data_IF_257454828193
#
_entry.id   IF_257454828193
#
_cell.length_a   1.000
_cell.length_b   1.000
_cell.length_c   1.000
_cell.angle_alpha   90.00
_cell.angle_beta   90.00
_cell.angle_gamma   90.00
#
_symmetry.space_group_name_H-M   'P 1'
#
loop_
_entity.id
_entity.type
_entity.pdbx_description
1 polymer ?
#
# COMPACT_ATOMS: atom_id res chain seq x y z
N UNK A 1 10.60 26.87 47.47
CA UNK A 1 11.30 25.92 47.79
C UNK A 1 12.09 25.43 46.18
N UNK A 2 13.04 25.75 46.80
CA UNK A 2 14.28 25.39 45.38
C UNK A 2 14.93 23.92 45.15
N UNK A 3 14.53 22.72 44.18
CA UNK A 3 14.98 21.80 44.26
C UNK A 3 16.55 21.86 43.79
N UNK A 4 17.49 21.03 44.74
CA UNK A 4 18.40 21.16 45.00
C UNK A 4 19.45 20.39 43.22
N UNK A 5 20.51 20.84 43.16
CA UNK A 5 20.95 20.97 42.01
C UNK A 5 21.29 20.01 41.46
N UNK A 6 21.57 18.54 42.44
CA UNK A 6 21.67 17.71 42.20
C UNK A 6 20.28 16.61 41.59
N UNK A 7 19.49 16.99 42.17
CA UNK A 7 17.98 16.46 41.86
C UNK A 7 17.33 17.14 40.02
N UNK A 8 18.11 18.25 40.02
CA UNK A 8 17.56 18.92 38.70
C UNK A 8 18.52 17.62 37.36
N UNK A 9 19.79 17.48 38.21
CA UNK A 9 21.06 16.65 36.63
C UNK A 9 20.26 15.55 36.66
N UNK A 10 19.41 14.71 37.80
CA UNK A 10 18.72 13.46 37.56
C UNK A 10 17.90 13.75 36.58
N UNK A 11 16.33 14.69 37.52
CA UNK A 11 15.40 14.83 36.11
C UNK A 11 15.64 14.98 34.80
N UNK A 12 16.78 15.98 34.10
CA UNK A 12 17.18 16.17 32.60
C UNK A 12 17.28 14.72 32.24
N UNK A 13 18.69 13.86 33.16
CA UNK A 13 18.59 12.76 31.74
C UNK A 13 17.64 11.41 31.67
N UNK A 14 16.76 11.96 32.32
CA UNK A 14 15.66 10.88 31.99
C UNK A 14 14.80 11.72 31.27
N UNK A 15 14.49 13.33 30.81
CA UNK A 15 13.34 14.00 29.89
C UNK A 15 13.59 13.52 28.47
N UNK A 16 15.38 13.53 27.92
CA UNK A 16 15.42 12.79 26.35
C UNK A 16 15.15 11.14 26.02
N UNK A 17 15.35 10.40 26.72
CA UNK A 17 14.72 8.91 26.38
C UNK A 17 13.04 8.74 26.56
N UNK A 18 12.60 9.90 27.44
CA UNK A 18 11.03 9.87 27.29
C UNK A 18 10.32 10.55 25.88
N UNK A 19 11.01 11.42 25.83
CA UNK A 19 10.67 12.11 24.24
C UNK A 19 10.94 11.64 23.34
N UNK A 20 11.97 10.61 23.05
CA UNK A 20 11.89 9.44 22.06
C UNK A 20 11.15 8.80 22.27
N UNK A 21 10.75 8.08 23.42
CA UNK A 21 10.06 6.95 23.47
C UNK A 21 8.45 7.69 23.38
N UNK A 22 7.97 8.68 24.02
CA UNK A 22 6.47 9.29 23.53
C UNK A 22 6.94 9.74 21.96
N UNK A 23 7.92 10.17 21.41
CA UNK A 23 7.23 10.49 19.62
C UNK A 23 7.48 9.58 19.13
N UNK A 24 8.18 7.81 19.18
CA UNK A 24 7.91 6.54 18.55
C UNK A 24 6.92 6.13 19.02
N UNK A 25 6.24 6.06 20.14
CA UNK A 25 4.53 5.92 20.36
C UNK A 25 3.32 6.85 19.71
N UNK A 26 3.95 8.15 19.60
CA UNK A 26 2.98 8.63 18.55
C UNK A 26 2.60 8.93 17.76
N UNK A 27 4.30 8.22 16.76
CA UNK A 27 4.05 7.65 15.40
C UNK A 27 3.39 6.53 15.17
N UNK A 28 3.77 5.74 16.18
CA UNK A 28 3.22 4.03 15.89
C UNK A 28 1.51 4.74 16.36
N UNK A 29 0.67 5.57 17.48
CA UNK A 29 -0.09 5.32 17.47
C UNK A 29 -1.50 6.46 16.47
N UNK A 30 -0.51 7.20 15.96
CA UNK A 30 -1.30 8.51 14.93
C UNK A 30 -1.12 8.45 13.90
N UNK A 31 0.03 7.94 13.19
CA UNK A 31 0.35 8.40 12.02
C UNK A 31 -0.43 7.64 10.58
N UNK A 32 -0.86 5.97 11.22
CA UNK A 32 -1.72 5.37 10.92
C UNK A 32 -3.18 5.26 12.23
N UNK A 33 -4.05 6.03 12.31
CA UNK A 33 -4.69 6.40 13.70
C UNK A 33 -6.02 5.32 12.94
N UNK A 34 -5.82 4.20 13.25
CA UNK A 34 -6.98 3.25 13.75
C UNK A 34 -6.90 2.25 14.93
N UNK A 35 -7.11 1.00 15.07
CA UNK A 35 -6.71 0.34 16.47
C UNK A 35 -5.42 0.81 16.92
N UNK A 36 -4.82 1.14 16.24
CA UNK A 36 -3.27 1.43 16.73
C UNK A 36 -3.36 2.47 17.57
N UNK A 37 -4.22 3.56 17.82
CA UNK A 37 -4.68 4.16 19.31
C UNK A 37 -3.85 3.34 20.22
N UNK A 38 -4.28 2.13 20.46
CA UNK A 38 -4.25 0.97 21.70
C UNK A 38 -2.72 1.54 22.42
N UNK A 39 -1.77 1.34 20.92
CA UNK A 39 -0.37 1.62 21.56
C UNK A 39 0.05 2.98 22.32
N UNK A 40 -0.70 4.30 22.31
CA UNK A 40 -0.17 5.18 23.01
C UNK A 40 -1.08 5.12 24.26
N UNK A 41 -2.29 4.42 24.37
CA UNK A 41 -3.10 4.51 25.87
C UNK A 41 -2.16 3.55 26.37
N UNK A 42 -1.78 2.01 26.38
CA UNK A 42 -0.78 0.97 26.62
C UNK A 42 0.60 1.62 27.10
N UNK A 43 1.13 2.53 26.08
CA UNK A 43 2.54 3.32 26.23
C UNK A 43 2.10 4.26 27.39
N UNK A 44 1.48 5.12 27.41
CA UNK A 44 1.16 6.31 28.76
C UNK A 44 1.23 5.55 29.43
N UNK A 45 0.37 4.56 30.14
CA UNK A 45 -0.34 3.66 31.51
C UNK A 45 1.48 3.33 31.94
N UNK A 46 2.48 2.84 31.19
CA UNK A 46 3.86 1.59 31.19
C UNK A 46 4.43 2.72 31.82
N UNK A 47 4.72 4.16 30.52
CA UNK A 47 5.18 5.16 31.22
C UNK A 47 5.12 6.13 32.80
N UNK A 48 3.87 6.34 33.18
CA UNK A 48 3.35 6.58 34.26
C UNK A 48 3.79 5.65 35.42
N UNK A 49 3.86 4.15 35.31
CA UNK A 49 4.12 3.20 35.96
C UNK A 49 5.58 3.55 36.14
N UNK A 50 6.63 3.57 35.47
CA UNK A 50 7.71 3.79 35.39
C UNK A 50 8.58 5.20 35.79
N UNK A 51 8.02 6.41 35.62
CA UNK A 51 7.98 7.66 36.20
C UNK A 51 7.63 7.53 37.92
N UNK A 52 6.43 6.91 38.12
CA UNK A 52 6.18 6.62 39.57
C UNK A 52 7.33 6.44 40.27
N UNK A 53 8.18 5.56 40.19
CA UNK A 53 8.98 5.06 40.42
C UNK A 53 10.65 6.11 41.15
N UNK A 54 10.00 6.93 40.04
CA UNK A 54 11.54 8.32 40.00
C UNK A 54 10.91 9.70 40.68
N UNK A 55 9.50 9.66 40.87
CA UNK A 55 8.69 10.88 41.54
C UNK A 55 8.73 10.50 42.83
N UNK A 56 8.41 11.50 43.63
CA UNK A 56 8.03 11.67 44.51
C UNK A 56 6.67 11.29 45.11
N UNK A 57 6.41 10.72 46.21
CA UNK A 57 5.23 9.96 46.98
C UNK A 57 3.63 10.69 46.05
N UNK A 58 3.63 11.55 46.47
CA UNK A 58 2.44 12.67 46.54
C UNK A 58 2.22 12.29 44.60
N UNK A 59 3.63 12.73 43.79
CA UNK A 59 3.08 13.42 42.45
C UNK A 59 2.95 12.13 42.05
N UNK A 60 3.77 10.82 42.81
CA UNK A 60 3.89 9.68 41.78
C UNK A 60 2.11 9.26 41.25
N UNK A 61 1.49 9.15 42.72
CA UNK A 61 0.02 9.03 42.66
C UNK A 61 -1.12 9.75 41.90
N UNK A 62 -0.63 10.93 41.32
CA UNK A 62 -1.39 11.99 40.37
C UNK A 62 -0.60 11.46 38.95
N UNK A 63 0.54 11.09 38.57
CA UNK A 63 1.08 10.73 37.32
C UNK A 63 0.71 9.67 37.05
N UNK A 64 0.38 8.62 38.03
CA UNK A 64 -0.33 7.34 37.76
C UNK A 64 -2.27 7.35 37.57
N UNK A 65 -2.85 8.38 38.51
CA UNK A 65 -4.02 8.53 37.87
C UNK A 65 -4.61 9.09 36.65
N UNK A 66 -3.37 10.11 36.11
CA UNK A 66 -3.64 10.67 35.09
C UNK A 66 -3.21 9.98 33.96
N UNK A 67 -2.20 9.09 34.17
CA UNK A 67 -2.26 7.67 33.05
C UNK A 67 -3.06 6.79 33.14
N UNK A 68 -3.45 6.47 34.13
CA UNK A 68 -4.99 5.87 34.28
C UNK A 68 -5.81 6.47 33.31
N UNK A 69 -6.14 7.30 33.77
CA UNK A 69 -7.64 7.78 33.01
C UNK A 69 -7.08 8.23 31.45
N UNK A 70 -6.08 8.68 30.93
CA UNK A 70 -5.49 8.71 29.78
C UNK A 70 -5.89 7.54 28.98
N UNK A 71 -5.62 6.41 29.64
CA UNK A 71 -5.22 4.92 29.05
C UNK A 71 -6.62 4.67 28.98
N UNK A 72 -7.89 4.78 30.17
CA UNK A 72 -9.02 4.40 29.94
C UNK A 72 -10.08 5.26 29.36
N UNK A 73 -9.31 6.47 29.21
CA UNK A 73 -10.33 7.44 27.81
C UNK A 73 -9.97 6.78 26.14
N UNK A 74 -8.63 6.79 26.30
CA UNK A 74 -8.32 6.17 24.54
C UNK A 74 -8.82 5.05 24.52
N UNK A 75 -8.73 3.78 24.91
CA UNK A 75 -9.22 2.66 25.21
C UNK A 75 -10.40 2.11 24.73
N UNK A 76 -11.19 2.79 25.94
CA UNK A 76 -12.92 2.57 25.93
C UNK A 76 -13.16 3.23 24.43
N UNK A 77 -12.68 3.68 23.45
CA UNK A 77 -13.33 4.14 21.89
C UNK A 77 -12.54 2.91 21.31
N UNK A 78 -11.91 2.15 21.80
CA UNK A 78 -11.20 1.15 20.32
C UNK A 78 -12.07 -0.31 21.39
N UNK A 79 -12.11 -0.45 22.57
CA UNK A 79 -12.24 -2.01 22.97
C UNK A 79 -13.73 -1.49 24.46
N UNK A 80 -14.23 -2.21 24.95
CA UNK A 80 -15.19 -2.54 25.58
C UNK A 80 -14.22 -2.70 26.76
N UNK A 81 -13.64 -1.78 28.12
CA UNK A 81 -13.22 -2.03 28.91
C UNK A 81 -14.19 -2.81 29.82
N UNK A 82 -13.73 -4.15 29.92
CA UNK A 82 -14.63 -5.11 31.02
C UNK A 82 -13.29 -5.98 31.67
N UNK A 83 -13.41 -5.93 32.92
CA UNK A 83 -12.62 -6.73 33.72
C UNK A 83 -11.85 -7.95 33.07
N UNK A 84 -13.21 -8.93 32.51
CA UNK A 84 -12.78 -9.95 32.00
C UNK A 84 -11.85 -9.73 30.57
N UNK A 85 -11.92 -8.59 30.37
CA UNK A 85 -11.17 -8.52 28.84
C UNK A 85 -9.74 -7.80 28.85
N UNK A 86 -9.68 -7.62 30.46
CA UNK A 86 -8.36 -6.83 30.33
C UNK A 86 -7.72 -8.00 31.30
N UNK A 87 -8.23 -9.03 31.73
CA UNK A 87 -7.43 -10.04 32.50
C UNK A 87 -6.81 -10.97 31.04
N UNK A 88 -8.27 -11.37 30.07
CA UNK A 88 -7.86 -11.95 29.38
C UNK A 88 -7.03 -11.86 27.96
N UNK A 89 -6.78 -9.86 27.81
CA UNK A 89 -5.45 -10.07 27.10
C UNK A 89 -4.03 -9.72 27.94
N UNK A 90 -4.12 -9.54 29.26
CA UNK A 90 -2.87 -9.31 29.95
C UNK A 90 -2.55 -11.34 30.23
N UNK A 91 -3.33 -12.05 30.25
CA UNK A 91 -2.82 -13.29 30.41
C UNK A 91 -3.00 -14.63 29.24
N UNK A 92 -3.29 -13.66 27.74
CA UNK A 92 -3.22 -14.64 26.94
C UNK A 92 -1.66 -13.84 25.82
N UNK A 93 -1.56 -12.46 26.50
CA UNK A 93 -0.04 -12.12 25.79
C UNK A 93 0.93 -13.06 26.16
N UNK A 94 1.08 -13.25 27.80
CA UNK A 94 2.45 -13.93 28.52
C UNK A 94 1.83 -15.47 28.94
N UNK A 95 0.37 -15.78 28.45
CA UNK A 95 0.37 -17.37 28.26
C UNK A 95 0.76 -17.85 26.96
N UNK A 96 0.04 -17.02 25.60
CA UNK A 96 0.40 -17.43 24.74
C UNK A 96 2.14 -17.56 24.17
N UNK A 97 2.89 -17.02 24.75
CA UNK A 97 4.63 -16.49 24.85
C UNK A 97 5.07 -18.02 25.56
N UNK A 98 4.44 -18.68 27.11
CA UNK A 98 4.91 -19.27 27.53
C UNK A 98 4.26 -20.83 26.82
N UNK A 99 2.85 -21.05 26.21
CA UNK A 99 2.20 -21.78 25.62
C UNK A 99 3.45 -22.45 24.07
N UNK A 100 3.66 -20.84 23.85
CA UNK A 100 5.32 -21.03 22.63
C UNK A 100 6.30 -21.47 22.85
N UNK A 101 6.62 -21.54 24.30
CA UNK A 101 7.76 -21.80 24.31
C UNK A 101 7.77 -23.45 24.41
N UNK A 102 6.46 -23.68 25.57
CA UNK A 102 5.88 -25.43 25.91
C UNK A 102 6.08 -26.34 24.73
N UNK A 103 5.22 -25.66 23.82
CA UNK A 103 5.20 -25.87 22.23
C UNK A 103 6.51 -26.64 21.54
N UNK A 104 7.82 -25.83 21.32
CA UNK A 104 8.89 -25.43 20.64
C UNK A 104 9.50 -26.79 21.90
N UNK A 105 9.45 -27.05 22.91
CA UNK A 105 10.00 -27.42 23.78
C UNK A 105 9.63 -29.15 23.95
N UNK A 106 7.93 -29.32 24.19
CA UNK A 106 7.24 -30.61 24.08
C UNK A 106 6.97 -31.11 22.82
N UNK A 107 6.77 -30.48 22.12
CA UNK A 107 6.69 -31.07 20.52
C UNK A 107 7.12 -30.49 19.26
N UNK A 108 8.38 -30.64 19.32
CA UNK A 108 9.44 -29.92 18.06
C UNK A 108 8.45 -29.68 16.72
N UNK A 109 7.58 -31.04 16.44
CA UNK A 109 6.77 -30.95 15.28
C UNK A 109 5.89 -30.47 15.27
N UNK A 110 4.92 -29.58 16.42
CA UNK A 110 3.71 -28.89 16.45
C UNK A 110 3.47 -27.86 15.02
N UNK A 111 4.96 -26.82 15.41
CA UNK A 111 4.59 -25.83 14.47
C UNK A 111 4.91 -25.91 12.98
N UNK A 112 5.32 -27.12 12.93
CA UNK A 112 5.81 -27.67 11.37
C UNK A 112 4.00 -28.04 11.05
N UNK A 113 3.36 -29.07 11.48
CA UNK A 113 2.20 -29.57 11.83
C UNK A 113 0.94 -27.97 11.24
N UNK A 114 0.88 -27.26 12.29
CA UNK A 114 0.42 -26.09 12.37
C UNK A 114 0.80 -25.31 11.03
N UNK A 115 1.33 -25.21 10.54
CA UNK A 115 2.31 -24.38 9.46
C UNK A 115 1.71 -25.08 7.85
N UNK A 116 2.07 -26.58 8.04
CA UNK A 116 1.58 -27.59 6.89
C UNK A 116 -0.13 -27.39 6.82
N UNK A 117 -1.01 -27.45 8.00
CA UNK A 117 -2.52 -26.95 8.03
C UNK A 117 -2.85 -25.94 7.14
N UNK A 118 -2.06 -24.42 7.61
CA UNK A 118 -2.31 -23.62 7.97
C UNK A 118 -1.97 -23.32 5.69
N UNK A 119 -1.25 -23.94 5.54
CA UNK A 119 -1.09 -23.83 4.19
C UNK A 119 -1.70 -25.10 3.07
N UNK A 120 -2.67 -25.83 3.51
CA UNK A 120 -3.54 -26.74 3.30
C UNK A 120 -4.87 -25.77 2.67
N UNK A 121 -5.02 -25.62 4.51
CA UNK A 121 -6.22 -24.41 4.43
C UNK A 121 -6.03 -23.30 3.36
N UNK A 122 -4.97 -22.72 3.10
CA UNK A 122 -4.73 -21.30 1.75
C UNK A 122 -5.11 -22.60 0.21
N UNK A 123 -4.61 -23.29 0.33
CA UNK A 123 -4.56 -24.22 -1.19
C UNK A 123 -5.89 -24.22 -1.44
N UNK A 124 -6.83 -25.07 -0.19
CA UNK A 124 -8.63 -25.32 -0.69
C UNK A 124 -9.17 -24.10 -0.91
N UNK A 125 -8.66 -22.70 -0.14
CA UNK A 125 -9.75 -21.58 -0.67
C UNK A 125 -9.13 -21.18 -1.62
N UNK A 126 -8.04 -20.58 -2.46
CA UNK A 126 -7.44 -20.16 -3.56
C UNK A 126 -6.54 -21.10 -4.25
N UNK A 127 -6.46 -22.12 -4.90
CA UNK A 127 -6.31 -23.33 -5.65
C UNK A 127 -5.35 -22.36 -6.80
N UNK A 128 -4.76 -21.73 -6.44
CA UNK A 128 -3.04 -21.26 -7.32
C UNK A 128 -2.29 -22.24 -8.12
N UNK A 129 -2.59 -22.74 -9.48
CA UNK A 129 -1.58 -23.70 -10.10
C UNK A 129 0.17 -23.56 -10.25
N UNK A 130 0.18 -24.68 -9.87
CA UNK A 130 1.53 -24.61 -9.94
C UNK A 130 2.23 -24.51 -11.46
N UNK A 131 3.08 -23.93 -11.80
CA UNK A 131 3.54 -23.23 -13.17
C UNK A 131 5.03 -23.77 -13.45
N UNK A 132 5.42 -24.31 -14.42
CA UNK A 132 6.50 -24.06 -14.54
C UNK A 132 7.33 -23.26 -14.61
N UNK A 133 8.98 -23.23 -14.21
CA UNK A 133 9.74 -22.42 -13.97
C UNK A 133 9.69 -21.62 -13.01
N UNK A 134 10.18 -20.22 -12.40
CA UNK A 134 9.98 -19.47 -11.40
C UNK A 134 8.70 -18.91 -11.53
N UNK A 135 8.33 -18.26 -10.61
CA UNK A 135 6.87 -17.80 -10.36
C UNK A 135 7.04 -16.16 -9.40
N UNK A 136 6.62 -15.32 -9.57
CA UNK A 136 6.45 -13.92 -8.85
C UNK A 136 5.08 -13.93 -8.65
N UNK A 137 3.96 -13.30 -7.75
CA UNK A 137 2.50 -12.54 -7.57
C UNK A 137 2.69 -11.26 -7.37
N UNK A 138 1.96 -10.43 -8.01
CA UNK A 138 1.56 -8.96 -7.98
C UNK A 138 0.06 -9.67 -8.00
N UNK A 139 -0.61 -8.25 -6.89
CA UNK A 139 -0.02 -7.93 -5.68
C UNK A 139 0.46 -7.89 -4.64
N UNK A 140 -0.13 -8.58 -3.61
CA UNK A 140 -0.17 -9.02 -2.51
C UNK A 140 -0.06 -10.36 -1.79
N UNK A 141 -1.03 -11.11 -3.39
CA UNK A 141 -1.26 -12.80 -2.72
C UNK A 141 -0.02 -13.65 -2.77
N UNK A 142 1.18 -13.71 -1.65
CA UNK A 142 2.07 -14.44 -1.31
C UNK A 142 1.96 -15.07 -0.60
N UNK A 143 0.69 -15.44 0.10
CA UNK A 143 0.72 -16.45 0.87
C UNK A 143 0.40 -17.81 0.02
N UNK A 144 -0.61 -17.58 -1.62
CA UNK A 144 -1.42 -18.05 -2.45
C UNK A 144 0.08 -18.96 -3.07
N UNK A 145 0.78 -18.15 -3.29
CA UNK A 145 1.96 -18.57 -3.87
C UNK A 145 2.85 -19.72 -3.67
N UNK A 146 2.85 -19.22 -2.06
CA UNK A 146 3.85 -20.13 -1.15
C UNK A 146 2.98 -21.55 -1.04
N UNK A 147 1.42 -21.52 -1.17
CA UNK A 147 0.96 -22.29 -0.44
C UNK A 147 0.77 -23.53 -1.76
N UNK A 148 0.37 -22.93 -2.88
CA UNK A 148 0.43 -23.73 -3.92
C UNK A 148 1.70 -24.22 -4.41
N UNK A 149 3.10 -23.92 -3.86
CA UNK A 149 4.21 -24.85 -3.89
C UNK A 149 5.07 -24.21 -5.03
N UNK A 150 4.87 -23.59 -5.70
CA UNK A 150 5.74 -22.97 -7.21
C UNK A 150 6.83 -22.36 -6.64
N UNK A 151 8.08 -22.33 -7.60
CA UNK A 151 9.22 -21.95 -7.02
C UNK A 151 8.96 -20.14 -7.08
N UNK A 152 8.75 -19.77 -5.79
CA UNK A 152 9.22 -18.21 -6.25
C UNK A 152 10.29 -17.72 -6.11
N UNK A 153 10.24 -16.33 -6.85
CA UNK A 153 11.12 -15.82 -7.46
C UNK A 153 10.78 -14.23 -6.97
N UNK A 154 10.89 -14.06 -5.70
CA UNK A 154 10.00 -12.81 -5.27
C UNK A 154 11.21 -11.12 -5.58
N UNK A 155 10.27 -10.48 -6.63
CA UNK A 155 10.81 -8.98 -6.37
C UNK A 155 11.18 -8.26 -4.82
N UNK A 156 12.14 -7.43 -5.28
CA UNK A 156 12.62 -6.52 -3.97
C UNK A 156 11.57 -6.32 -2.96
N UNK A 157 10.16 -5.59 -3.41
CA UNK A 157 9.29 -5.24 -2.64
C UNK A 157 8.16 -5.95 -2.74
N UNK A 158 8.02 -7.14 -2.19
CA UNK A 158 6.97 -8.58 -1.97
C UNK A 158 5.86 -7.83 -2.53
N UNK A 159 5.09 -7.04 -1.75
CA UNK A 159 3.97 -6.12 -2.07
C UNK A 159 3.80 -5.00 -2.56
N UNK A 160 2.69 -4.81 -3.69
CA UNK A 160 2.66 -3.88 -4.44
C UNK A 160 2.57 -2.48 -3.77
N UNK A 161 1.40 -2.29 -2.99
CA UNK A 161 1.48 -1.45 -1.87
C UNK A 161 2.54 -0.82 -1.28
N UNK A 162 3.52 -1.59 -0.96
CA UNK A 162 4.56 -1.05 -0.36
C UNK A 162 5.67 -0.92 -1.06
N UNK A 163 5.69 -0.68 -2.49
CA UNK A 163 6.52 -0.13 -3.72
C UNK A 163 5.93 1.54 -3.39
N UNK A 164 5.96 2.29 -2.43
CA UNK A 164 5.46 3.71 -1.84
C UNK A 164 6.90 5.17 -2.60
N UNK A 165 7.96 4.23 -2.81
CA UNK A 165 8.64 5.30 -2.80
C UNK A 165 9.53 5.23 -4.16
N UNK A 166 10.09 5.92 -5.14
CA UNK A 166 10.87 5.61 -6.58
C UNK A 166 11.95 4.81 -6.59
N UNK A 167 12.81 4.56 -5.62
CA UNK A 167 13.46 3.97 -5.26
C UNK A 167 13.10 2.24 -5.53
N UNK A 168 12.33 1.97 -4.53
CA UNK A 168 11.46 0.57 -4.11
C UNK A 168 10.54 0.59 -5.11
N UNK A 169 10.08 1.14 -6.04
CA UNK A 169 9.24 0.94 -7.31
C UNK A 169 10.16 0.74 -8.56
N UNK A 170 10.94 1.19 -8.63
CA UNK A 170 12.06 0.92 -9.88
C UNK A 170 12.93 -0.19 -9.69
N UNK A 171 13.49 -0.79 -8.37
CA UNK A 171 13.52 -2.03 -7.83
C UNK A 171 12.84 -3.09 -8.66
N UNK A 172 11.72 -2.97 -8.05
CA UNK A 172 11.12 -3.80 -8.65
C UNK A 172 10.85 -3.73 -10.24
N UNK A 173 10.54 -2.78 -10.77
CA UNK A 173 10.75 -2.75 -12.03
C UNK A 173 11.84 -3.50 -12.71
N UNK A 174 12.80 -3.14 -12.40
CA UNK A 174 14.49 -3.62 -12.92
C UNK A 174 14.62 -4.99 -12.47
N UNK A 175 13.84 -5.23 -11.24
CA UNK A 175 13.84 -7.26 -11.14
C UNK A 175 13.15 -8.12 -12.34
N UNK A 176 11.64 -7.20 -12.79
CA UNK A 176 11.51 -7.96 -13.95
C UNK A 176 11.73 -7.66 -15.15
N UNK A 177 12.57 -6.53 -15.52
CA UNK A 177 13.18 -6.52 -16.81
C UNK A 177 14.55 -7.36 -16.95
N UNK A 178 15.35 -7.57 -15.71
CA UNK A 178 16.32 -8.11 -15.78
C UNK A 178 16.63 -9.64 -15.70
N UNK A 179 17.70 -10.32 -16.13
CA UNK A 179 18.23 -11.45 -16.50
C UNK A 179 17.47 -12.70 -15.11
N UNK A 180 17.62 -11.86 -13.96
CA UNK A 180 16.60 -12.79 -12.93
C UNK A 180 15.31 -12.51 -12.75
N UNK A 181 14.87 -12.38 -14.06
CA UNK A 181 13.07 -11.92 -13.80
C UNK A 181 12.46 -13.34 -13.50
N UNK A 182 11.03 -12.90 -13.25
CA UNK A 182 10.27 -14.77 -13.17
C UNK A 182 9.87 -15.06 -14.54
N UNK A 183 9.89 -16.53 -14.64
CA UNK A 183 9.70 -16.95 -16.00
C UNK A 183 7.75 -16.76 -15.86
N UNK A 184 7.10 -16.46 -14.92
CA UNK A 184 5.60 -16.59 -15.03
C UNK A 184 5.62 -15.42 -13.62
N UNK A 185 4.52 -14.50 -13.59
CA UNK A 185 3.88 -13.94 -13.06
C UNK A 185 2.40 -14.15 -13.16
N UNK A 186 1.88 -13.82 -11.87
CA UNK A 186 0.26 -13.82 -11.57
C UNK A 186 -0.08 -12.39 -11.00
N UNK A 187 -1.07 -11.92 -11.38
CA UNK A 187 -0.86 -10.19 -11.49
C UNK A 187 -2.67 -9.82 -11.22
N UNK A 188 -2.60 -9.26 -10.22
CA UNK A 188 -3.79 -8.73 -10.06
C UNK A 188 -3.62 -7.33 -9.69
N UNK A 189 -4.78 -6.45 -10.20
CA UNK A 189 -5.07 -5.30 -9.77
C UNK A 189 -5.75 -4.98 -8.62
N UNK A 190 -4.97 -4.63 -7.21
CA UNK A 190 -5.70 -4.79 -6.02
C UNK A 190 -5.08 -3.41 -5.16
N UNK A 191 -5.81 -2.52 -5.27
CA UNK A 191 -5.30 -1.53 -4.53
C UNK A 191 -5.61 -1.35 -3.61
N UNK A 192 -5.21 -0.29 -2.52
CA UNK A 192 -5.71 -0.10 -0.90
C UNK A 192 -6.17 1.12 -0.73
N UNK A 193 -6.70 1.67 0.16
CA UNK A 193 -6.92 2.55 0.83
C UNK A 193 -7.36 3.83 -0.24
N UNK A 194 -8.21 3.16 -1.04
CA UNK A 194 -8.83 4.24 -2.16
C UNK A 194 -7.90 4.74 -2.72
N UNK A 195 -6.73 4.50 -3.21
CA UNK A 195 -5.46 4.73 -3.85
C UNK A 195 -5.71 4.14 -5.41
N UNK A 196 -4.89 5.22 -6.57
CA UNK A 196 -5.33 4.93 -7.99
C UNK A 196 -4.48 4.03 -8.41
N UNK A 197 -5.25 2.42 -8.84
CA UNK A 197 -4.65 1.13 -8.63
C UNK A 197 -3.18 1.01 -9.68
N UNK A 198 -3.32 1.89 -10.59
CA UNK A 198 -2.10 2.36 -11.37
C UNK A 198 -0.58 2.88 -10.79
N UNK A 199 -1.16 3.16 -9.53
CA UNK A 199 0.07 3.70 -8.68
C UNK A 199 1.06 2.37 -7.81
N UNK A 200 0.02 1.50 -7.67
CA UNK A 200 0.77 -0.24 -7.29
C UNK A 200 1.59 -0.58 -8.18
N UNK A 201 3.27 -0.40 -8.00
CA UNK A 201 3.99 -0.76 -8.81
C UNK A 201 4.09 -0.19 -10.12
N UNK A 202 3.57 1.00 -10.35
CA UNK A 202 3.28 1.88 -11.83
C UNK A 202 4.22 1.70 -12.43
N UNK A 203 5.55 1.85 -12.46
CA UNK A 203 7.16 1.80 -13.39
C UNK A 203 6.71 0.21 -14.05
N UNK A 204 6.15 -0.52 -13.15
CA UNK A 204 6.78 -2.43 -13.41
C UNK A 204 5.35 -2.03 -14.65
N UNK A 205 4.61 -1.85 -14.80
CA UNK A 205 3.56 -1.93 -15.74
C UNK A 205 4.17 -2.12 -17.16
N UNK A 206 4.92 -0.89 -17.79
CA UNK A 206 5.77 -0.59 -18.84
C UNK A 206 6.12 -1.78 -19.52
N UNK A 207 7.19 -2.32 -18.05
CA UNK A 207 7.54 -3.49 -18.20
C UNK A 207 7.36 -4.63 -18.34
N UNK A 208 6.09 -4.93 -17.67
CA UNK A 208 5.02 -6.13 -17.93
C UNK A 208 4.88 -6.21 -19.63
N UNK A 209 4.35 -5.14 -20.15
CA UNK A 209 3.66 -5.45 -21.21
C UNK A 209 4.74 -5.29 -22.01
N UNK A 210 6.39 -5.14 -22.10
CA UNK A 210 7.29 -5.43 -22.84
C UNK A 210 8.05 -6.83 -22.73
N UNK A 211 7.90 -7.06 -21.37
CA UNK A 211 8.81 -8.17 -21.24
C UNK A 211 7.79 -10.14 -20.49
N UNK A 212 6.88 -9.54 -20.76
CA UNK A 212 5.74 -10.52 -20.54
C UNK A 212 4.47 -10.73 -21.44
N UNK A 213 4.04 -12.06 -21.81
CA UNK A 213 2.52 -12.28 -22.69
C UNK A 213 1.59 -12.94 -21.59
N UNK A 214 0.28 -12.64 -21.91
CA UNK A 214 -0.57 -13.33 -20.86
C UNK A 214 -0.67 -14.53 -21.82
N UNK A 215 -0.62 -15.70 -21.13
CA UNK A 215 -0.93 -16.98 -21.38
C UNK A 215 -2.61 -17.42 -20.70
N UNK A 216 -3.06 -16.86 -19.90
CA UNK A 216 -4.45 -17.39 -19.40
C UNK A 216 -4.81 -16.03 -18.38
N UNK A 217 -6.33 -15.83 -18.33
CA UNK A 217 -7.28 -15.08 -17.19
C UNK A 217 -8.37 -16.50 -16.88
N UNK A 218 -7.94 -16.20 -15.45
CA UNK A 218 -8.69 -17.64 -14.45
C UNK A 218 -8.98 -16.89 -13.03
N UNK A 219 -10.18 -17.42 -12.23
CA UNK A 219 -10.04 -16.19 -10.96
C UNK A 219 -9.62 -14.96 -10.56
N UNK A 220 -10.32 -14.00 -11.53
CA UNK A 220 -9.97 -12.71 -11.48
C UNK A 220 -8.46 -12.80 -11.51
N UNK A 221 -7.66 -13.25 -11.71
CA UNK A 221 -5.99 -13.75 -12.20
C UNK A 221 -5.73 -13.69 -13.37
N UNK A 222 -4.59 -12.19 -13.75
CA UNK A 222 -3.96 -12.81 -15.42
C UNK A 222 -2.55 -13.72 -15.24
N UNK A 223 -2.56 -14.79 -15.52
CA UNK A 223 -1.35 -15.08 -15.96
C UNK A 223 -0.28 -15.14 -17.08
N UNK A 224 0.74 -14.23 -16.71
CA UNK A 224 1.67 -13.79 -17.94
C UNK A 224 3.18 -15.10 -17.74
N UNK A 225 3.61 -14.99 -18.95
CA UNK A 225 4.81 -15.46 -19.11
C UNK A 225 5.58 -14.87 -19.59
N UNK A 226 7.23 -14.77 -19.28
CA UNK A 226 7.87 -13.97 -19.44
C UNK A 226 8.28 -14.38 -21.35
N UNK A 227 8.70 -13.45 -21.72
CA UNK A 227 8.89 -13.58 -23.38
C UNK A 227 10.40 -13.45 -23.67
N UNK A 228 11.06 -14.75 -24.18
CA UNK A 228 13.06 -14.74 -24.76
C UNK A 228 13.26 -13.87 -25.78
N UNK A 229 12.07 -13.30 -26.63
CA UNK A 229 12.70 -12.27 -27.67
C UNK A 229 12.57 -10.78 -27.19
N UNK A 230 14.33 -10.32 -27.25
CA UNK A 230 14.34 -9.24 -27.15
C UNK A 230 13.29 -7.57 -27.02
N UNK A 231 13.08 -7.11 -25.85
CA UNK A 231 12.31 -5.66 -25.16
C UNK A 231 12.36 -5.00 -26.38
N UNK A 232 11.03 -5.08 -27.51
CA UNK A 232 10.77 -4.69 -28.41
C UNK A 232 9.12 -3.85 -28.11
N UNK A 233 8.72 -5.09 -27.32
CA UNK A 233 7.42 -4.72 -27.36
C UNK A 233 6.81 -3.52 -26.88
N UNK A 234 7.34 -2.81 -26.38
CA UNK A 234 7.02 -1.82 -25.66
C UNK A 234 8.19 -0.52 -25.65
N UNK A 235 7.41 0.29 -26.14
CA UNK A 235 7.86 2.55 -25.99
C UNK A 235 7.41 3.17 -25.24
N UNK A 236 8.11 3.55 -24.59
CA UNK A 236 7.51 4.85 -23.84
C UNK A 236 8.05 6.25 -24.59
N UNK A 237 6.70 6.61 -25.41
CA UNK A 237 7.65 7.87 -26.44
C UNK A 237 7.06 9.03 -25.62
N UNK A 238 7.80 10.02 -25.57
CA UNK A 238 7.16 11.49 -25.27
C UNK A 238 5.76 11.97 -25.80
N UNK A 239 5.20 12.51 -24.95
CA UNK A 239 3.76 12.70 -25.50
C UNK A 239 3.64 14.31 -24.92
N UNK A 240 4.76 15.23 -24.17
CA UNK A 240 4.23 16.44 -23.38
C UNK A 240 4.67 16.49 -22.55
N UNK A 241 4.16 17.25 -21.53
CA UNK A 241 4.53 17.87 -20.45
C UNK A 241 4.52 19.08 -20.11
N UNK A 242 4.06 20.00 -18.89
CA UNK A 242 4.08 21.05 -18.46
C UNK A 242 4.73 21.23 -16.77
N UNK A 243 4.43 22.86 -16.49
CA UNK A 243 4.52 22.67 -14.90
C UNK A 243 2.56 23.50 -14.54
N UNK A 244 2.55 22.91 -13.55
CA UNK A 244 0.70 23.16 -13.54
C UNK A 244 0.50 23.11 -11.80
N UNK A 245 -0.30 24.31 -11.62
CA UNK A 245 -0.82 24.36 -10.37
C UNK A 245 -1.40 23.42 -9.98
N UNK A 246 -1.49 23.37 -8.82
CA UNK A 246 -2.40 22.27 -7.34
C UNK A 246 -3.33 22.71 -7.73
N UNK A 247 -4.52 22.03 -7.90
CA UNK A 247 -6.16 22.47 -8.18
C UNK A 247 -6.26 22.73 -10.09
N UNK A 248 -5.25 22.97 -10.42
CA UNK A 248 -5.33 23.26 -12.17
C UNK A 248 -6.04 21.91 -12.64
N UNK A 249 -6.35 21.68 -13.67
CA UNK A 249 -6.94 21.35 -14.52
C UNK A 249 -5.87 21.19 -15.63
N UNK A 250 -5.65 19.63 -15.64
CA UNK A 250 -4.38 19.38 -16.34
C UNK A 250 -5.01 18.38 -17.75
N UNK A 251 -4.83 18.66 -19.00
CA UNK A 251 -5.25 18.39 -20.21
C UNK A 251 -4.91 16.52 -20.34
N UNK A 252 -5.19 15.80 -20.75
CA UNK A 252 -4.13 14.25 -20.93
C UNK A 252 -4.47 14.38 -22.74
N UNK A 253 -2.92 14.27 -23.28
CA UNK A 253 -2.84 14.38 -24.68
C UNK A 253 -3.66 13.31 -24.99
N UNK A 254 -4.43 13.48 -26.34
CA UNK A 254 -5.28 12.00 -27.02
C UNK A 254 -4.74 11.51 -27.90
N UNK A 255 -4.73 9.98 -28.41
CA UNK A 255 -4.60 8.93 -29.07
C UNK A 255 -5.01 7.77 -28.76
N UNK A 256 -4.31 7.07 -29.57
CA UNK A 256 -4.81 5.33 -29.24
C UNK A 256 -3.99 4.87 -28.15
N UNK A 257 -2.78 5.01 -27.65
CA UNK A 257 -2.11 4.78 -26.39
C UNK A 257 -2.89 4.78 -25.19
N UNK A 258 -2.14 4.04 -24.23
CA UNK A 258 -2.44 4.29 -23.04
C UNK A 258 -1.46 5.22 -22.69
N UNK A 259 -1.54 6.26 -21.49
CA UNK A 259 -0.84 8.21 -21.41
C UNK A 259 -0.32 7.30 -20.04
N UNK A 260 0.54 7.01 -19.86
CA UNK A 260 1.67 7.33 -18.63
C UNK A 260 2.26 8.57 -18.18
N UNK A 261 2.07 9.30 -17.24
CA UNK A 261 2.79 9.94 -16.41
C UNK A 261 3.47 10.00 -15.17
N UNK A 262 4.57 11.10 -15.23
CA UNK A 262 5.52 11.38 -14.27
C UNK A 262 4.76 12.87 -13.50
N UNK A 263 4.66 12.35 -12.30
CA UNK A 263 4.10 13.92 -11.92
C UNK A 263 5.30 13.90 -10.47
N UNK A 264 5.76 15.24 -10.55
CA UNK A 264 7.12 15.74 -9.59
C UNK A 264 6.43 16.87 -8.40
N UNK A 265 5.63 16.15 -7.94
CA UNK A 265 5.09 16.57 -6.67
C UNK A 265 5.56 16.80 -5.34
N UNK A 266 6.01 18.09 -4.58
CA UNK A 266 6.57 18.18 -3.71
C UNK A 266 6.04 18.55 -2.53
N UNK A 267 6.71 18.38 -1.03
CA UNK A 267 6.76 18.81 0.29
C UNK A 267 7.24 20.48 0.12
N UNK A 268 6.58 21.65 0.26
CA UNK A 268 7.55 22.35 0.49
C UNK A 268 8.39 22.23 2.10
N UNK A 269 9.25 23.59 2.53
CA UNK A 269 10.39 23.22 3.48
C UNK A 269 9.09 22.79 4.49
N UNK A 270 8.17 23.69 5.53
CA UNK A 270 7.12 23.41 5.94
C UNK A 270 6.56 21.98 6.48
N UNK A 271 6.55 21.40 4.98
CA UNK A 271 5.70 20.31 4.61
C UNK A 271 6.60 19.57 5.10
N UNK A 272 7.98 19.55 4.93
CA UNK A 272 9.01 18.65 5.07
C UNK A 272 9.12 18.79 6.72
N UNK A 273 8.89 19.66 6.97
CA UNK A 273 9.25 19.74 8.90
C UNK A 273 7.85 18.94 9.49
N UNK A 274 7.18 19.24 8.93
CA UNK A 274 5.10 19.05 9.26
C UNK A 274 5.53 17.30 9.32
N UNK A 275 5.57 16.89 8.58
CA UNK A 275 5.96 15.43 7.82
C UNK A 275 6.45 14.37 8.73
N UNK A 276 7.70 15.11 9.25
CA UNK A 276 9.00 14.39 10.22
C UNK A 276 7.57 14.28 11.59
N UNK A 277 7.24 15.58 11.91
CA UNK A 277 6.32 15.72 13.47
C UNK A 277 5.25 14.63 13.49
N UNK A 278 4.58 15.29 12.68
CA UNK A 278 2.95 14.04 12.30
C UNK A 278 2.25 13.98 10.45
N UNK A 279 1.56 13.98 10.07
CA UNK A 279 0.81 13.93 8.76
C UNK A 279 0.69 15.23 7.93
N UNK A 280 1.24 15.53 6.59
CA UNK A 280 0.65 16.37 5.66
C UNK A 280 -0.65 15.78 5.26
N UNK A 281 -1.52 16.91 4.92
CA UNK A 281 -3.09 16.56 3.82
C UNK A 281 -2.92 15.87 2.67
N UNK A 282 -3.27 14.75 2.80
CA UNK A 282 -2.93 13.62 1.52
C UNK A 282 -3.43 14.26 0.22
N UNK A 283 -2.35 14.08 -0.96
CA UNK A 283 -2.90 14.60 -1.86
C UNK A 283 -4.27 13.54 -2.73
N UNK A 284 -5.08 13.87 -3.57
CA UNK A 284 -5.89 13.41 -4.48
C UNK A 284 -5.70 13.52 -5.94
N UNK A 285 -6.02 12.91 -6.50
CA UNK A 285 -6.12 13.19 -8.25
C UNK A 285 -7.43 12.61 -8.80
N UNK A 286 -8.46 14.11 -9.44
CA UNK A 286 -9.65 13.88 -9.72
C UNK A 286 -9.34 13.83 -11.35
N UNK A 287 -9.60 11.94 -11.77
CA UNK A 287 -9.59 11.82 -13.10
C UNK A 287 -10.95 12.19 -13.91
N UNK A 288 -11.28 13.08 -14.80
CA UNK A 288 -12.32 13.19 -15.33
C UNK A 288 -12.48 12.38 -16.89
N UNK A 289 -13.61 11.35 -17.00
CA UNK A 289 -13.38 10.39 -18.06
C UNK A 289 -14.19 11.32 -19.25
N UNK A 290 -13.87 10.38 -20.41
CA UNK A 290 -14.95 10.59 -21.79
C UNK A 290 -15.76 10.89 -21.89
N UNK A 291 -16.58 9.42 -20.75
CA UNK A 291 -18.15 9.74 -20.56
C UNK A 291 -18.75 10.66 -19.70
N UNK A 292 -17.52 11.96 -19.02
CA UNK A 292 -18.06 12.60 -18.38
C UNK A 292 -18.41 12.61 -16.58
N UNK A 293 -18.03 10.92 -16.36
CA UNK A 293 -17.92 10.71 -15.23
C UNK A 293 -16.37 11.13 -14.68
N UNK A 294 -16.64 11.46 -12.89
CA UNK A 294 -15.35 11.95 -12.05
C UNK A 294 -15.10 11.27 -11.19
N UNK A 295 -14.05 10.73 -11.23
CA UNK A 295 -13.25 9.51 -10.56
C UNK A 295 -11.96 10.18 -9.57
N UNK A 296 -12.00 9.86 -8.35
CA UNK A 296 -11.22 10.03 -7.04
C UNK A 296 -10.43 9.34 -6.32
N UNK A 297 -9.26 9.63 -6.01
CA UNK A 297 -8.36 8.60 -5.91
C UNK A 297 -7.21 9.64 -4.84
N UNK A 298 -6.54 9.03 -3.66
CA UNK A 298 -5.60 8.90 -3.08
C UNK A 298 -4.47 9.02 -3.67
N UNK A 299 -3.25 10.24 -3.98
CA UNK A 299 -2.04 9.97 -4.56
C UNK A 299 -1.16 10.26 -4.16
N UNK A 300 -0.23 9.50 -3.40
CA UNK A 300 0.82 9.50 -2.57
C UNK A 300 1.98 10.18 -3.47
N UNK A 301 2.42 11.58 -3.63
CA UNK A 301 3.28 11.92 -4.39
C UNK A 301 4.34 11.25 -4.64
N UNK A 302 5.34 10.42 -3.61
CA UNK A 302 6.37 9.90 -4.31
C UNK A 302 6.43 8.63 -5.30
N UNK A 303 5.00 8.29 -4.81
CA UNK A 303 4.25 7.36 -6.52
C UNK A 303 3.95 7.80 -7.19
N UNK A 304 3.52 9.08 -7.09
CA UNK A 304 3.33 9.79 -8.91
C UNK A 304 4.90 10.50 -9.32
N UNK A 305 5.86 10.33 -8.80
CA UNK A 305 6.99 10.90 -8.87
C UNK A 305 7.52 9.34 -9.70
N UNK A 306 7.57 8.12 -9.33
CA UNK A 306 7.95 7.14 -10.09
C UNK A 306 6.89 6.74 -11.65
N UNK A 307 5.73 7.18 -11.64
CA UNK A 307 4.91 7.11 -12.74
C UNK A 307 3.82 6.03 -12.68
N UNK A 308 2.98 6.09 -13.85
CA UNK A 308 1.88 5.63 -13.65
C UNK A 308 0.70 5.98 -15.26
N UNK A 309 0.45 4.72 -15.00
CA UNK A 309 -0.59 4.75 -16.49
C UNK A 309 -1.73 5.92 -15.60
N UNK A 310 -1.92 6.72 -16.83
CA UNK A 310 -2.90 7.78 -16.02
C UNK A 310 -4.57 7.87 -16.86
N UNK A 311 -4.56 6.98 -18.17
CA UNK A 311 -5.16 6.77 -18.93
C UNK A 311 -4.97 5.58 -19.90
N UNK A 312 -5.77 4.83 -20.40
CA UNK A 312 -7.36 4.48 -19.67
C UNK A 312 -7.37 4.28 -17.87
N UNK A 313 -8.41 4.78 -17.11
CA UNK A 313 -8.24 4.15 -15.91
C UNK A 313 -8.87 3.00 -15.70
N UNK A 314 -8.13 2.51 -14.98
CA UNK A 314 -7.45 1.04 -14.86
C UNK A 314 -8.07 0.62 -13.55
N UNK A 315 -9.08 -0.09 -13.02
CA UNK A 315 -9.72 -0.55 -11.92
C UNK A 315 -9.72 -2.42 -11.60
N UNK A 316 -9.64 -2.72 -12.41
CA UNK A 316 -9.61 -3.84 -12.69
C UNK A 316 -8.55 -5.21 -13.03
N UNK A 317 -8.38 -6.31 -13.18
CA UNK A 317 -7.33 -6.97 -13.71
C UNK A 317 -7.74 -7.55 -15.49
N UNK A 318 -9.12 -7.40 -15.57
CA UNK A 318 -9.36 -7.34 -16.80
C UNK A 318 -9.13 -6.51 -17.49
N UNK A 319 -9.14 -4.98 -17.35
CA UNK A 319 -8.80 -3.63 -17.70
C UNK A 319 -7.33 -3.60 -18.06
N UNK A 320 -6.76 -3.91 -17.25
CA UNK A 320 -5.10 -4.79 -17.45
C UNK A 320 -5.22 -5.65 -18.64
N UNK A 321 -5.58 -6.35 -18.59
CA UNK A 321 -5.67 -7.09 -19.61
C UNK A 321 -5.46 -6.97 -20.69
N UNK A 322 -6.63 -6.36 -21.15
CA UNK A 322 -7.27 -5.47 -22.42
C UNK A 322 -5.86 -4.34 -22.66
N UNK A 323 -5.21 -3.95 -22.40
CA UNK A 323 -3.94 -3.04 -22.59
C UNK A 323 -3.25 -3.97 -23.60
N UNK A 324 -2.92 -5.07 -23.01
CA UNK A 324 -1.85 -5.90 -24.33
C UNK A 324 -2.49 -6.30 -25.36
N UNK A 325 -4.15 -6.03 -25.95
CA UNK A 325 -4.56 -5.79 -27.41
C UNK A 325 -4.99 -4.90 -27.42
N UNK A 326 -4.23 -3.41 -26.95
CA UNK A 326 -4.42 -2.05 -27.41
C UNK A 326 -5.92 -1.91 -27.31
N UNK A 327 -6.64 -2.69 -26.26
CA UNK A 327 -8.34 -2.00 -25.87
C UNK A 327 -8.02 -1.87 -24.62
N UNK A 328 -9.24 -1.10 -24.24
CA UNK A 328 -9.65 -0.42 -23.27
C UNK A 328 -11.30 -0.43 -22.99
N UNK A 329 -11.58 -0.61 -22.08
CA UNK A 329 -13.45 -0.50 -21.66
C UNK A 329 -13.90 0.99 -22.46
N UNK A 330 -14.68 1.08 -22.84
CA UNK A 330 -15.52 2.71 -23.53
C UNK A 330 -15.78 3.43 -22.47
N UNK A 331 -15.43 4.35 -22.64
CA UNK A 331 -15.89 5.35 -21.71
C UNK A 331 -14.45 5.68 -20.49
N UNK A 332 -13.55 4.90 -20.67
CA UNK A 332 -12.69 5.08 -19.16
C UNK A 332 -11.33 5.66 -19.48
N UNK A 333 -11.28 6.50 -20.97
CA UNK A 333 -10.10 7.44 -21.21
C UNK A 333 -10.57 8.66 -20.10
N UNK A 334 -9.17 8.75 -19.44
CA UNK A 334 -9.22 10.27 -19.22
C UNK A 334 -8.73 11.29 -19.66
N UNK A 335 -10.21 12.18 -19.89
CA UNK A 335 -9.54 13.49 -20.87
C UNK A 335 -8.71 14.80 -19.77
N UNK A 336 -8.91 14.86 -19.00
CA UNK A 336 -8.55 15.52 -17.76
C UNK A 336 -8.16 15.34 -16.45
N UNK A 337 -7.22 15.63 -15.87
CA UNK A 337 -7.21 15.30 -14.38
C UNK A 337 -6.66 16.87 -13.58
N UNK A 338 -6.94 16.71 -12.20
CA UNK A 338 -6.59 17.86 -10.99
C UNK A 338 -5.99 17.34 -9.87
N UNK A 339 -4.77 17.57 -9.51
CA UNK A 339 -4.27 17.39 -8.13
C UNK A 339 -4.00 18.04 -7.22
N UNK A 340 -4.97 17.98 -6.00
CA UNK A 340 -5.48 18.97 -5.03
C UNK A 340 -4.68 18.16 -3.92
N UNK A 341 -4.52 18.82 -2.76
CA UNK A 341 -4.61 18.06 -1.41
C UNK A 341 -5.97 18.60 -0.82
N UNK A 342 -6.53 17.38 0.03
CA UNK A 342 -7.54 16.78 0.37
C UNK A 342 -7.96 18.06 1.96
N UNK A 343 -7.14 18.39 1.86
CA UNK A 343 -7.37 20.07 3.24
C UNK A 343 -6.41 20.84 2.74
N UNK A 344 -5.68 22.05 3.83
CA UNK A 344 -5.19 22.88 3.48
C UNK A 344 -3.72 22.99 2.58
N UNK A 345 -3.76 23.10 1.20
CA UNK A 345 -2.72 22.63 0.19
C UNK A 345 -0.98 23.43 0.94
N UNK A 346 -1.10 24.21 1.48
CA UNK A 346 0.00 25.55 1.83
C UNK A 346 1.21 24.24 2.87
N UNK A 347 1.36 23.14 2.59
CA UNK A 347 2.25 22.17 3.08
C UNK A 347 2.99 21.72 1.99
N UNK A 348 2.51 21.77 0.54
CA UNK A 348 2.64 21.61 -0.70
C UNK A 348 3.23 22.36 -1.50
N UNK A 349 4.39 22.56 -2.31
CA UNK A 349 4.66 23.53 -3.18
C UNK A 349 3.45 23.56 -3.93
N UNK A 350 3.01 24.63 -4.58
CA UNK A 350 1.40 25.13 -5.09
C UNK A 350 2.08 24.39 -6.66
N UNK A 351 3.18 24.46 -7.32
CA UNK A 351 3.55 24.32 -8.39
C UNK A 351 4.05 22.65 -8.55
N UNK A 352 4.14 21.66 -9.46
CA UNK A 352 4.47 20.61 -10.12
C UNK A 352 4.68 20.36 -11.33
N UNK A 353 5.82 19.46 -11.63
CA UNK A 353 6.04 18.95 -12.98
C UNK A 353 5.03 18.16 -13.34
N UNK A 354 4.89 17.64 -15.04
CA UNK A 354 4.32 16.65 -15.27
C UNK A 354 4.71 16.47 -16.40
N UNK A 355 5.43 15.19 -16.66
CA UNK A 355 5.68 14.37 -18.28
C UNK A 355 4.68 13.32 -18.59
N UNK A 356 3.99 13.75 -19.95
CA UNK A 356 3.15 12.66 -20.27
C UNK A 356 4.63 11.61 -21.04
N UNK A 357 3.95 10.43 -21.27
CA UNK A 357 4.45 9.35 -22.41
C UNK A 357 3.40 8.67 -22.83
N UNK A 358 3.19 8.03 -24.09
CA UNK A 358 2.69 7.69 -24.42
C UNK A 358 3.30 5.78 -24.84
N UNK A 359 2.16 4.81 -24.21
CA UNK A 359 3.13 3.54 -23.55
C UNK A 359 1.74 2.97 -25.16
N UNK A 360 3.32 2.77 -25.97
CA UNK A 360 3.19 2.27 -27.33
C UNK A 360 3.22 0.66 -26.73
N UNK A 361 2.60 -0.23 -27.15
CA UNK A 361 2.44 -1.81 -26.91
C UNK A 361 2.15 -2.31 -28.29
N UNK A 362 2.98 -2.95 -28.61
CA UNK A 362 3.19 -3.80 -30.08
C UNK A 362 2.02 -4.88 -29.80
N UNK A 363 1.69 -4.59 -31.08
CA UNK A 363 0.06 -5.69 -31.02
C UNK A 363 0.77 -7.28 -31.09
N UNK A 364 0.26 -8.16 -30.00
CA UNK A 364 0.44 -9.66 -30.16
C UNK A 364 -0.84 -10.51 -30.93
N UNK A 365 -0.67 -10.77 -31.70
CA UNK A 365 -1.68 -11.93 -32.06
C UNK A 365 -2.28 -12.86 -31.41
N UNK A 366 -3.45 -12.88 -31.14
CA UNK A 366 -4.06 -13.97 -30.80
C UNK A 366 -4.68 -14.06 -28.92
N UNK A 367 -4.01 -12.69 -28.23
CA UNK A 367 -3.84 -12.36 -26.83
C UNK A 367 -5.25 -12.48 -26.26
N UNK A 368 -6.12 -12.06 -26.97
CA UNK A 368 -8.13 -11.89 -26.35
C UNK A 368 -8.07 -13.62 -26.76
N UNK A 369 -7.93 -14.07 -27.76
CA UNK A 369 -8.26 -15.44 -28.10
C UNK A 369 -7.32 -15.78 -26.62
N UNK A 370 -6.49 -16.01 -26.63
CA UNK A 370 -5.90 -16.60 -25.21
C UNK A 370 -6.48 -16.26 -23.72
N UNK A 371 -6.70 -15.50 -23.59
CA UNK A 371 -7.16 -14.74 -22.38
C UNK A 371 -8.73 -15.72 -22.13
N UNK A 372 -9.71 -16.18 -23.01
CA UNK A 372 -10.97 -16.36 -22.83
C UNK A 372 -11.80 -15.20 -22.93
N UNK A 373 -11.09 -13.86 -23.17
CA UNK A 373 -12.39 -12.81 -22.65
C UNK A 373 -13.34 -12.85 -24.47
N UNK A 374 -14.67 -12.78 -24.10
CA UNK A 374 -15.35 -12.34 -24.88
C UNK A 374 -15.48 -10.61 -25.57
N UNK A 375 -15.13 -10.25 -26.82
CA UNK A 375 -15.08 -9.70 -27.31
C UNK A 375 -15.83 -8.53 -26.44
N UNK A 376 -15.79 -7.01 -25.52
CA UNK A 376 -16.43 -6.06 -24.67
C UNK A 376 -17.87 -6.31 -25.74
N UNK A 377 -19.02 -7.11 -25.13
CA UNK A 377 -20.23 -6.68 -25.84
C UNK A 377 -21.18 -5.49 -24.81
N UNK A 378 -21.89 -4.79 -25.40
CA UNK A 378 -21.90 -3.51 -24.80
C UNK A 378 -22.68 -3.71 -23.87
N UNK A 379 -22.07 -4.27 -22.52
CA UNK A 379 -23.01 -4.21 -21.00
C UNK A 379 -23.40 -3.13 -20.63
N UNK A 380 -25.00 -3.02 -20.30
CA UNK A 380 -25.91 -1.80 -20.73
C UNK A 380 -25.44 -1.83 -18.83
N UNK A 381 -25.22 -0.96 -18.76
CA UNK A 381 -25.50 0.10 -17.06
C UNK A 381 -26.18 -0.05 -16.11
N UNK A 382 -25.78 -1.90 -15.28
CA UNK A 382 -26.20 -1.98 -14.42
C UNK A 382 -26.12 -1.25 -12.93
N UNK A 383 -26.93 -0.59 -12.26
CA UNK A 383 -27.03 0.32 -11.41
C UNK A 383 -26.14 -0.52 -9.92
N UNK A 384 -25.91 0.25 -9.31
CA UNK A 384 -25.22 -0.27 -8.06
C UNK A 384 -25.83 -0.82 -6.69
N UNK A 385 -25.58 -2.14 -6.50
CA UNK A 385 -26.38 -3.01 -5.15
C UNK A 385 -26.00 -2.05 -4.16
N UNK A 386 -26.55 -1.11 -3.26
CA UNK A 386 -26.52 -1.34 -2.33
C UNK A 386 -26.65 -2.65 -1.15
N UNK A 387 -25.31 -2.41 -0.52
CA UNK A 387 -25.78 -3.36 0.57
C UNK A 387 -25.52 -2.91 1.91
N UNK A 388 -26.20 -3.10 2.80
CA UNK A 388 -26.35 -2.62 4.06
C UNK A 388 -24.97 -2.28 4.96
N UNK A 389 -25.15 -1.31 5.58
CA UNK A 389 -24.43 -1.29 6.97
C UNK A 389 -24.99 -2.37 8.06
N UNK A 390 -24.42 -2.84 8.98
CA UNK A 390 -24.68 -2.97 10.09
C UNK A 390 -23.73 -3.77 10.94
#
# INVERSE_FOLDING_TARGET
MTVPHRQRKKYSCYFFPLSIYFFVVFKAAFVRHDGHALTAGTSILLASAILSFLLLKRSAWFVLLVGLFAWASIDSRYVVLSASALVDDVTSTYFLAGSGLRTRLADPGALRRDFDGALAKIRSADALPRLEGTTDIYSYGQSSLIASGNRWNPRPVLQSYSAYTPALALANRDHISGRAAPDNIVFNVESIDMRLPALDDGPSWPALFGGYRPEDFRAGRLYLKKEVSGTEGVKLEPAGGGVFSLGEEVVVPEGAYPVFIEADIKKNVAGKVVNTLYKVAPLVIALRLENGETRQFRLPSEMAQSGFVVSPLIQSTIEFALLYANGYVQGSRVKSFAIYASGDGWLWDPKYAVRFRNVMISPRAGVLATLHLAAPENASAGAPSQSAEK
#
